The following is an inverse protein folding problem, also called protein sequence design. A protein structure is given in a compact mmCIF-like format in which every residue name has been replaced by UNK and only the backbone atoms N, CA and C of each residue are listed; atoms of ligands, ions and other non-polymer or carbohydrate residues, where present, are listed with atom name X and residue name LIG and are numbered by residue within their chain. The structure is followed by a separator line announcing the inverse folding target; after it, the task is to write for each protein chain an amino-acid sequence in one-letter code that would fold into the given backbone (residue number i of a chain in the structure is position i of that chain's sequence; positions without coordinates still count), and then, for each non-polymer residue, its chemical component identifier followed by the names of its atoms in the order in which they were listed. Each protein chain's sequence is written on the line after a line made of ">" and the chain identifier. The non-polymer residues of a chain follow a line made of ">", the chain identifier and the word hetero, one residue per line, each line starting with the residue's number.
data_IF_210340533304
#
_entry.id   IF_210340533304
#
_cell.length_a   1.000
_cell.length_b   1.000
_cell.length_c   1.000
_cell.angle_alpha   90.00
_cell.angle_beta   90.00
_cell.angle_gamma   90.00
#
_symmetry.space_group_name_H-M   'P 1'
#
loop_
_entity.id
_entity.type
_entity.pdbx_description
1 polymer ?
#
# COMPACT_ATOMS: atom_id res chain seq x y z
N UNK A 1 -23.83 50.43 -32.14
CA UNK A 1 -24.11 49.27 -31.17
C UNK A 1 -23.92 48.42 -30.95
N UNK A 2 -24.10 47.59 -32.29
CA UNK A 2 -23.86 46.35 -32.51
C UNK A 2 -22.43 45.63 -31.95
N UNK A 3 -21.73 46.40 -32.63
CA UNK A 3 -20.19 45.98 -32.33
C UNK A 3 -19.77 45.61 -30.99
N UNK A 4 -20.29 46.38 -29.47
CA UNK A 4 -20.56 46.01 -28.25
C UNK A 4 -21.10 45.50 -27.77
N UNK A 5 -22.11 44.46 -28.70
CA UNK A 5 -22.64 43.89 -28.59
C UNK A 5 -21.99 42.50 -28.75
N UNK A 6 -21.63 42.45 -29.70
CA UNK A 6 -20.98 41.09 -30.78
C UNK A 6 -19.19 40.85 -29.62
N UNK A 7 -18.86 42.14 -28.71
CA UNK A 7 -17.81 41.85 -28.28
C UNK A 7 -17.97 41.37 -26.57
N UNK A 8 -19.25 41.54 -26.04
CA UNK A 8 -19.97 41.03 -25.24
C UNK A 8 -20.01 39.71 -24.95
N UNK A 9 -20.92 39.61 -25.84
CA UNK A 9 -20.82 37.94 -26.77
C UNK A 9 -19.78 36.95 -26.80
N UNK A 10 -19.09 37.73 -27.36
CA UNK A 10 -17.65 36.47 -27.08
C UNK A 10 -16.81 36.56 -25.95
N UNK A 11 -16.85 37.76 -24.97
CA UNK A 11 -16.36 37.15 -23.33
C UNK A 11 -16.80 36.50 -22.86
N UNK A 12 -18.59 36.10 -23.12
CA UNK A 12 -19.45 35.45 -22.57
C UNK A 12 -19.15 33.86 -22.54
N UNK A 13 -18.86 33.67 -24.05
CA UNK A 13 -18.15 32.26 -24.79
C UNK A 13 -17.21 31.90 -24.79
N UNK A 14 -16.37 32.98 -23.84
CA UNK A 14 -14.80 32.49 -23.76
C UNK A 14 -14.84 32.27 -22.42
N UNK A 15 -15.64 32.86 -21.18
CA UNK A 15 -15.87 32.17 -20.16
C UNK A 15 -16.69 31.14 -19.59
N UNK A 16 -17.48 30.53 -21.07
CA UNK A 16 -17.80 29.61 -20.51
C UNK A 16 -17.47 27.97 -20.48
N UNK A 17 -16.03 28.34 -21.54
CA UNK A 17 -15.09 27.44 -21.34
C UNK A 17 -14.69 26.76 -20.20
N UNK A 18 -14.80 27.53 -19.47
CA UNK A 18 -13.84 26.94 -17.65
C UNK A 18 -14.72 26.08 -17.04
N UNK A 19 -15.16 24.70 -18.12
CA UNK A 19 -15.29 23.72 -17.32
C UNK A 19 -13.95 22.64 -16.56
N UNK A 20 -13.56 23.36 -17.04
CA UNK A 20 -11.66 22.25 -15.94
C UNK A 20 -10.78 23.53 -14.88
N UNK A 21 -11.15 24.81 -14.88
CA UNK A 21 -10.23 24.90 -13.95
C UNK A 21 -10.73 24.96 -12.49
N UNK A 22 -12.25 23.88 -12.15
CA UNK A 22 -12.93 23.63 -11.07
C UNK A 22 -12.39 22.35 -10.42
N UNK A 23 -11.16 22.64 -9.84
CA UNK A 23 -10.98 21.47 -9.19
C UNK A 23 -11.17 21.27 -8.17
N UNK A 24 -12.54 20.32 -8.41
CA UNK A 24 -13.90 19.47 -7.22
C UNK A 24 -12.72 18.19 -6.68
N UNK A 25 -12.48 18.73 -5.80
CA UNK A 25 -11.99 17.44 -4.52
C UNK A 25 -12.99 16.64 -4.08
N UNK A 26 -14.19 16.46 -4.48
CA UNK A 26 -15.54 16.05 -4.23
C UNK A 26 -15.90 14.78 -5.42
N UNK A 27 -16.12 13.26 -4.59
CA UNK A 27 -16.43 12.29 -5.48
C UNK A 27 -17.63 12.75 -5.96
N UNK A 28 -17.64 13.04 -7.25
CA UNK A 28 -18.82 13.25 -8.24
C UNK A 28 -19.87 13.55 -7.50
N UNK A 29 -20.47 15.06 -8.13
CA UNK A 29 -21.94 15.36 -7.71
C UNK A 29 -22.83 14.55 -7.86
N UNK A 30 -23.14 13.81 -8.96
CA UNK A 30 -24.18 12.52 -9.68
C UNK A 30 -24.08 11.40 -9.27
N UNK A 31 -23.07 11.25 -8.05
CA UNK A 31 -23.33 9.79 -7.99
C UNK A 31 -23.97 9.71 -6.48
N UNK A 32 -25.20 9.19 -6.68
CA UNK A 32 -26.57 9.43 -6.08
C UNK A 32 -25.27 7.82 -4.90
N UNK A 33 -25.84 8.12 -3.48
CA UNK A 33 -25.52 7.02 -2.10
C UNK A 33 -23.94 7.27 -2.05
N UNK A 34 -23.07 8.59 -2.40
CA UNK A 34 -21.62 8.93 -2.35
C UNK A 34 -21.55 9.08 -0.22
N UNK A 35 -22.68 9.57 -0.04
CA UNK A 35 -22.53 9.94 1.26
C UNK A 35 -22.81 8.93 2.46
N UNK A 36 -24.11 7.89 2.10
CA UNK A 36 -24.56 6.88 2.70
C UNK A 36 -23.81 5.70 2.74
N UNK A 37 -22.68 6.01 1.56
CA UNK A 37 -21.65 5.18 1.67
C UNK A 37 -20.49 5.07 2.33
N UNK A 38 -20.09 6.34 2.74
CA UNK A 38 -18.95 7.16 3.66
C UNK A 38 -19.26 6.65 4.88
N UNK A 39 -20.93 7.60 5.24
CA UNK A 39 -21.35 6.98 6.38
C UNK A 39 -21.37 5.42 6.88
N UNK A 40 -21.43 4.63 5.94
CA UNK A 40 -21.40 2.94 6.48
C UNK A 40 -19.92 2.59 7.07
N UNK A 41 -19.04 3.43 6.13
CA UNK A 41 -17.62 2.70 5.45
C UNK A 41 -16.74 3.62 7.08
N UNK A 42 -17.35 4.75 7.63
CA UNK A 42 -16.76 5.44 8.40
C UNK A 42 -17.94 5.13 9.82
N UNK A 43 -18.62 4.27 9.97
CA UNK A 43 -19.42 3.77 10.81
C UNK A 43 -18.50 2.87 11.59
N UNK A 44 -17.91 3.48 12.93
CA UNK A 44 -17.30 2.68 13.86
C UNK A 44 -17.67 1.64 14.21
N UNK A 45 -17.26 0.40 13.40
CA UNK A 45 -18.03 -1.13 14.12
C UNK A 45 -17.03 -1.61 15.53
N UNK A 46 -17.65 -1.83 16.48
CA UNK A 46 -17.24 -2.05 17.22
C UNK A 46 -16.70 -3.18 17.85
N UNK A 47 -15.00 -3.56 18.13
CA UNK A 47 -14.38 -4.48 17.80
C UNK A 47 -15.17 -5.30 18.79
N UNK A 48 -15.37 -6.83 18.41
CA UNK A 48 -16.02 -7.48 18.97
C UNK A 48 -15.27 -7.86 20.21
N UNK A 49 -15.88 -8.10 21.37
CA UNK A 49 -15.34 -8.66 23.01
C UNK A 49 -13.91 -9.17 22.82
N UNK A 50 -14.05 -9.97 22.04
CA UNK A 50 -13.01 -11.21 21.96
C UNK A 50 -11.38 -10.61 21.61
N UNK A 51 -11.34 -9.61 20.92
CA UNK A 51 -10.38 -8.70 20.32
C UNK A 51 -9.45 -8.14 21.07
N UNK A 52 -10.27 -7.68 22.24
CA UNK A 52 -9.39 -7.08 23.72
C UNK A 52 -8.98 -8.57 24.23
N UNK A 53 -9.28 -9.72 24.09
CA UNK A 53 -8.37 -10.16 24.97
C UNK A 53 -7.13 -10.90 24.43
N UNK A 54 -6.50 -10.39 25.65
CA UNK A 54 -5.20 -10.76 25.15
C UNK A 54 -4.21 -11.78 26.17
N UNK A 55 -5.27 -12.31 26.92
CA UNK A 55 -4.62 -13.44 27.48
C UNK A 55 -4.35 -14.54 26.78
N UNK A 56 -3.42 -14.79 26.13
CA UNK A 56 -2.56 -15.86 25.06
C UNK A 56 -1.96 -17.16 25.88
N UNK A 57 -2.73 -18.20 25.64
CA UNK A 57 -2.95 -19.66 26.60
C UNK A 57 -1.56 -20.34 25.54
N UNK A 58 -0.20 -19.78 26.46
CA UNK A 58 0.55 -20.01 26.06
C UNK A 58 1.53 -21.08 27.37
N UNK A 59 2.08 -22.26 26.93
CA UNK A 59 2.89 -23.44 28.37
C UNK A 59 4.81 -22.92 28.05
N UNK A 60 4.81 -22.00 29.37
CA UNK A 60 6.33 -22.10 29.60
C UNK A 60 7.08 -23.16 28.92
N UNK A 61 6.96 -24.43 29.05
CA UNK A 61 7.60 -24.90 29.10
C UNK A 61 7.99 -25.50 27.41
N UNK A 62 6.92 -24.90 26.25
CA UNK A 62 6.90 -24.75 24.81
C UNK A 62 7.65 -24.00 25.07
N UNK A 63 8.01 -22.47 25.64
CA UNK A 63 8.35 -21.21 25.43
C UNK A 63 10.45 -21.79 25.35
N UNK A 64 10.57 -22.58 26.60
CA UNK A 64 11.77 -23.08 27.16
C UNK A 64 12.50 -23.89 26.38
N UNK A 65 11.51 -24.51 25.12
CA UNK A 65 12.19 -25.03 24.57
C UNK A 65 12.57 -24.82 22.84
N UNK A 66 11.25 -23.64 22.73
CA UNK A 66 11.65 -23.40 21.41
C UNK A 66 13.26 -22.43 21.56
N UNK A 67 13.39 -21.96 22.90
CA UNK A 67 14.84 -20.84 23.04
C UNK A 67 15.73 -22.15 23.10
N UNK A 68 16.04 -22.62 23.55
CA UNK A 68 16.45 -23.86 23.62
C UNK A 68 17.27 -24.23 21.90
N UNK A 69 16.08 -24.80 21.02
CA UNK A 69 16.26 -24.66 20.10
C UNK A 69 16.69 -23.59 19.05
N UNK A 70 16.20 -22.43 19.34
CA UNK A 70 17.17 -21.73 18.83
C UNK A 70 18.61 -21.32 19.20
N UNK A 71 19.06 -21.60 20.27
CA UNK A 71 20.28 -21.73 20.62
C UNK A 71 21.28 -22.78 20.44
N UNK A 72 20.69 -24.09 20.48
CA UNK A 72 21.79 -24.78 19.60
C UNK A 72 21.43 -24.38 18.33
N UNK A 73 20.48 -24.11 17.09
CA UNK A 73 20.43 -24.19 15.79
C UNK A 73 21.64 -23.26 15.39
N UNK A 74 21.53 -21.92 16.24
CA UNK A 74 22.99 -21.16 16.14
C UNK A 74 23.99 -21.36 16.80
N UNK A 75 24.27 -22.21 17.38
CA UNK A 75 25.81 -23.07 17.89
C UNK A 75 26.10 -23.95 16.48
N UNK A 76 25.21 -24.48 15.96
CA UNK A 76 25.69 -25.23 14.88
C UNK A 76 26.06 -24.32 13.32
N UNK A 77 25.19 -23.33 13.44
CA UNK A 77 25.49 -22.17 12.20
C UNK A 77 26.77 -21.58 12.71
N UNK A 78 27.01 -21.31 14.09
CA UNK A 78 28.77 -21.17 13.95
C UNK A 78 29.42 -21.81 14.03
N UNK A 79 29.76 -23.25 14.24
CA UNK A 79 30.13 -24.17 14.52
C UNK A 79 30.65 -24.46 12.82
N UNK A 80 29.81 -24.29 11.70
CA UNK A 80 30.49 -23.81 10.22
C UNK A 80 31.67 -23.06 10.10
N UNK A 81 32.91 -24.06 10.19
CA UNK A 81 34.08 -22.87 9.93
C UNK A 81 33.67 -21.66 8.68
N UNK A 82 34.05 -20.21 8.53
CA UNK A 82 34.10 -19.45 7.80
C UNK A 82 34.97 -20.05 7.01
N UNK A 83 34.71 -21.09 6.05
CA UNK A 83 35.97 -21.69 4.60
C UNK A 83 34.64 -21.15 3.65
N UNK A 84 35.40 -20.63 2.85
CA UNK A 84 34.70 -20.73 1.43
C UNK A 84 33.20 -19.67 1.38
N UNK A 85 33.46 -18.90 0.78
CA UNK A 85 32.50 -17.65 0.27
C UNK A 85 33.25 -18.43 -1.33
N UNK A 86 32.83 -19.24 -2.37
CA UNK A 86 33.42 -19.27 -3.49
C UNK A 86 33.56 -18.05 -4.71
N UNK A 87 34.63 -17.22 -3.99
CA UNK A 87 35.43 -16.21 -5.28
C UNK A 87 34.56 -16.73 -6.99
N UNK A 88 33.76 -15.82 -7.56
CA UNK A 88 33.69 -15.90 -8.46
C UNK A 88 33.68 -16.86 -9.52
N UNK A 89 32.36 -17.32 -9.50
CA UNK A 89 32.11 -18.12 -10.96
C UNK A 89 31.76 -16.86 -12.11
N UNK A 90 33.46 -17.03 -12.96
CA UNK A 90 33.53 -15.78 -13.68
C UNK A 90 32.53 -16.16 -14.98
N UNK A 91 32.05 -14.98 -15.69
CA UNK A 91 32.21 -14.77 -17.17
C UNK A 91 31.60 -16.12 -17.94
N UNK A 92 30.89 -15.31 -19.25
CA UNK A 92 30.86 -15.67 -20.05
C UNK A 92 30.48 -16.89 -20.97
N UNK A 93 29.75 -17.51 -20.95
CA UNK A 93 28.82 -18.05 -21.90
C UNK A 93 28.70 -17.59 -23.08
N UNK A 94 29.60 -17.18 -24.13
CA UNK A 94 29.37 -16.42 -24.99
C UNK A 94 29.89 -17.38 -26.04
N UNK A 95 28.80 -17.75 -26.94
CA UNK A 95 29.74 -18.67 -28.20
C UNK A 95 28.95 -20.43 -28.51
N UNK A 96 28.06 -20.72 -29.15
CA UNK A 96 27.84 -20.95 -30.42
C UNK A 96 28.99 -22.21 -30.98
N UNK A 97 28.01 -23.17 -31.39
CA UNK A 97 27.93 -23.70 -32.70
C UNK A 97 27.81 -25.28 -32.36
N UNK A 98 26.43 -25.36 -33.01
CA UNK A 98 26.46 -26.68 -33.83
C UNK A 98 25.75 -26.24 -35.03
#
# INVERSE_FOLDING_TARGET
>A
MTKKLLTLASLVLLAGCQEYLTRSDMVSPYTGNATVTNQAQQTIDPWPRYVYDTDLKTSGKRQADAIRNYQNAHEESQAVPTAVLPAQQQASNKGSTQ
#
